data_IF_557319812844
#
_entry.id   IF_557319812844
#
_cell.length_a   1.000
_cell.length_b   1.000
_cell.length_c   1.000
_cell.angle_alpha   90.00
_cell.angle_beta   90.00
_cell.angle_gamma   90.00
#
_symmetry.space_group_name_H-M   'P 1'
#
loop_
_entity.id
_entity.type
_entity.pdbx_description
1 polymer ?
#
# COMPACT_ATOMS: atom_id res chain seq x y z
N UNK A 1 3.90 3.64 -13.94
CA UNK A 1 3.05 5.03 -14.05
C UNK A 1 2.63 4.97 -12.95
N UNK A 2 2.33 5.87 -12.02
CA UNK A 2 1.21 5.85 -10.86
C UNK A 2 0.02 6.85 -10.83
N UNK A 3 -1.28 6.49 -10.33
CA UNK A 3 -2.50 6.70 -10.66
C UNK A 3 -3.13 7.37 -9.17
N UNK A 4 -3.62 8.52 -8.89
CA UNK A 4 -4.62 8.59 -7.57
C UNK A 4 -5.92 8.17 -8.29
N UNK A 5 -6.61 7.53 -7.91
CA UNK A 5 -8.13 7.36 -8.11
C UNK A 5 -8.87 8.66 -8.17
N UNK A 6 -8.71 9.59 -6.81
CA UNK A 6 -9.57 10.89 -6.92
C UNK A 6 -8.61 11.38 -5.85
N UNK A 7 -8.67 12.90 -5.99
CA UNK A 7 -7.90 14.09 -5.22
C UNK A 7 -8.90 14.76 -5.01
N UNK A 8 -8.92 15.45 -3.87
CA UNK A 8 -10.82 15.78 -3.13
C UNK A 8 -9.95 17.56 -2.52
N UNK A 9 -10.13 18.43 -3.05
CA UNK A 9 -9.44 19.63 -2.22
C UNK A 9 -10.83 20.28 -1.83
N UNK A 10 -11.06 20.85 -0.58
CA UNK A 10 -12.42 21.56 0.05
C UNK A 10 -12.13 22.41 -0.28
N UNK A 11 -10.66 23.03 -0.15
CA UNK A 11 -10.10 24.22 0.33
C UNK A 11 -9.64 24.09 1.98
N UNK A 12 -9.03 22.98 2.32
CA UNK A 12 -8.29 22.83 3.77
C UNK A 12 -6.69 22.10 3.29
N UNK A 13 -6.69 21.02 3.40
CA UNK A 13 -6.13 20.14 3.00
C UNK A 13 -6.47 19.10 2.52
N UNK A 14 -5.27 18.95 1.01
CA UNK A 14 -6.09 18.09 -0.16
C UNK A 14 -6.16 16.14 0.41
N UNK A 15 -7.04 15.64 0.27
CA UNK A 15 -7.38 14.65 0.19
C UNK A 15 -7.48 13.16 -0.49
N UNK A 16 -6.31 12.50 -0.85
CA UNK A 16 -6.20 11.68 -1.53
C UNK A 16 -7.52 10.40 -1.15
N UNK A 17 -8.11 9.95 -2.17
CA UNK A 17 -9.29 9.23 -2.11
C UNK A 17 -8.59 7.70 -2.80
N UNK A 18 -8.29 6.53 -2.39
CA UNK A 18 -8.57 5.22 -2.90
C UNK A 18 -9.43 4.16 -2.55
N UNK A 19 -10.03 4.00 -3.45
CA UNK A 19 -11.31 2.84 -3.45
C UNK A 19 -10.98 1.35 -3.60
N UNK A 20 -11.85 0.66 -2.28
CA UNK A 20 -11.10 -0.70 -2.36
C UNK A 20 -12.14 -1.69 -2.49
N UNK A 21 -11.94 -2.68 -2.39
CA UNK A 21 -13.16 -3.86 -2.54
C UNK A 21 -12.54 -4.57 -1.24
N UNK A 22 -13.41 -5.23 -0.47
CA UNK A 22 -12.96 -6.38 0.75
C UNK A 22 -13.95 -7.43 0.92
N UNK A 23 -13.33 -8.67 1.37
CA UNK A 23 -14.61 -9.28 1.79
C UNK A 23 -15.02 -8.84 3.11
N UNK A 24 -14.40 -8.36 3.73
CA UNK A 24 -14.76 -8.45 5.20
C UNK A 24 -14.16 -6.73 5.56
N UNK A 25 -14.99 -6.38 6.85
CA UNK A 25 -14.03 -5.19 7.12
C UNK A 25 -13.01 -5.32 7.66
N UNK A 26 -12.16 -4.22 7.36
CA UNK A 26 -10.93 -3.84 7.79
C UNK A 26 -10.49 -3.88 9.01
N UNK A 27 -9.20 -4.37 9.56
CA UNK A 27 -9.14 -4.59 10.72
C UNK A 27 -8.28 -3.04 11.24
N UNK A 28 -8.49 -3.08 12.40
CA UNK A 28 -7.90 -1.63 13.17
C UNK A 28 -6.61 -1.13 12.54
N UNK A 29 -6.01 -0.27 12.18
CA UNK A 29 -4.47 0.04 12.17
C UNK A 29 -4.61 -0.13 10.17
N UNK A 30 -5.42 -1.15 9.89
CA UNK A 30 -4.54 -1.54 8.61
C UNK A 30 -4.29 -0.58 7.66
N UNK A 31 -5.16 0.62 7.64
CA UNK A 31 -4.82 2.15 7.18
C UNK A 31 -3.38 2.51 6.94
N UNK A 32 -2.98 2.60 8.29
CA UNK A 32 -2.06 3.17 9.09
C UNK A 32 -0.85 2.54 8.88
N UNK A 33 -0.69 1.25 8.38
CA UNK A 33 0.36 -0.11 7.88
C UNK A 33 0.68 -0.05 6.49
N UNK A 34 -0.61 0.86 5.83
CA UNK A 34 -0.76 0.43 4.42
C UNK A 34 0.25 1.35 3.49
N UNK A 35 1.23 0.32 2.78
CA UNK A 35 2.44 0.93 1.80
C UNK A 35 2.14 1.84 0.72
N UNK A 36 0.89 0.83 0.11
CA UNK A 36 0.09 2.23 -0.60
C UNK A 36 -0.04 3.75 -0.44
N UNK A 37 -0.43 3.55 0.86
CA UNK A 37 -0.99 5.21 1.39
C UNK A 37 0.31 5.98 1.37
N UNK A 38 1.10 5.20 1.88
CA UNK A 38 2.77 5.96 2.07
C UNK A 38 3.29 6.30 0.61
N UNK A 39 3.37 5.21 -0.04
CA UNK A 39 4.38 5.42 -1.30
C UNK A 39 3.21 6.68 -2.23
N UNK A 40 1.94 6.66 -1.84
CA UNK A 40 1.19 7.39 -2.90
C UNK A 40 1.19 9.30 -2.34
N UNK A 41 1.30 8.99 -0.61
CA UNK A 41 0.82 10.32 -0.33
C UNK A 41 3.05 11.01 -0.16
N UNK A 42 3.88 10.09 -0.18
CA UNK A 42 5.07 10.56 -0.60
C UNK A 42 5.07 11.18 -2.27
N UNK A 43 4.43 10.49 -3.25
CA UNK A 43 4.62 10.76 -4.86
C UNK A 43 3.74 12.29 -4.30
N UNK A 44 2.68 12.46 -3.49
CA UNK A 44 2.12 13.73 -3.93
C UNK A 44 2.83 14.98 -3.33
N UNK A 45 3.32 14.63 -1.77
CA UNK A 45 4.47 15.39 -1.24
C UNK A 45 5.36 15.80 -2.45
N UNK A 46 6.14 15.02 -3.00
CA UNK A 46 7.15 15.56 -3.76
C UNK A 46 6.38 16.56 -4.86
N UNK A 47 5.40 16.14 -5.53
CA UNK A 47 4.69 17.19 -6.31
C UNK A 47 4.23 18.11 -5.95
N UNK A 48 3.69 18.15 -4.79
CA UNK A 48 3.25 19.94 -4.12
C UNK A 48 3.84 20.49 -3.10
N UNK A 49 4.47 19.25 -2.34
CA UNK A 49 5.14 20.34 -1.38
C UNK A 49 4.33 19.96 0.26
N UNK A 50 3.08 19.44 -0.17
CA UNK A 50 2.05 19.18 1.29
C UNK A 50 2.12 17.88 1.70
N UNK A 51 1.75 17.67 2.79
CA UNK A 51 1.43 16.34 3.12
C UNK A 51 -0.14 15.77 2.87
N UNK A 52 -0.83 15.05 1.85
CA UNK A 52 -2.05 15.08 2.45
C UNK A 52 -2.83 14.21 3.15
N UNK A 53 -4.05 14.35 3.22
CA UNK A 53 -4.69 13.19 4.18
C UNK A 53 -5.02 12.27 3.35
N UNK A 54 -4.95 10.66 3.76
CA UNK A 54 -5.39 9.70 2.72
C UNK A 54 -6.41 8.95 3.05
N UNK A 55 -7.37 8.68 2.54
CA UNK A 55 -8.51 8.32 2.77
C UNK A 55 -8.98 6.92 1.98
N UNK A 56 -9.32 5.67 2.12
CA UNK A 56 -9.73 4.75 2.24
C UNK A 56 -11.26 4.36 2.15
N UNK A 57 -11.76 4.18 0.70
CA UNK A 57 -13.55 3.82 0.60
C UNK A 57 -13.48 2.98 0.26
N UNK A 58 -13.87 1.72 1.03
CA UNK A 58 -14.18 0.46 1.13
C UNK A 58 -15.18 -0.42 1.08
N UNK A 59 -15.46 -0.94 0.60
CA UNK A 59 -16.60 -1.32 -0.14
C UNK A 59 -16.72 -2.81 0.27
N UNK A 60 -17.59 -4.00 1.11
CA UNK A 60 -17.33 -5.05 1.56
C UNK A 60 -18.26 -5.92 0.80
N UNK A 61 -17.81 -6.59 0.31
CA UNK A 61 -18.40 -7.83 -0.59
C UNK A 61 -19.31 -9.06 0.29
N UNK A 62 -19.97 -8.20 1.01
CA UNK A 62 -21.04 -9.42 2.13
C UNK A 62 -22.50 -9.14 1.37
N UNK A 63 -22.99 -10.16 1.79
CA UNK A 63 -24.37 -10.28 1.40
C UNK A 63 -25.30 -9.23 1.59
N UNK A 64 -24.76 -8.58 2.75
CA UNK A 64 -25.39 -7.07 2.83
C UNK A 64 -24.07 -5.96 2.86
N UNK A 65 -23.53 -5.40 1.58
CA UNK A 65 -22.24 -4.71 0.97
C UNK A 65 -22.47 -3.16 1.96
N UNK A 66 -21.44 -3.21 2.48
CA UNK A 66 -21.34 -1.71 3.67
C UNK A 66 -20.22 -1.03 2.56
N UNK A 67 -20.27 0.36 2.44
CA UNK A 67 -19.19 1.68 2.78
C UNK A 67 -18.72 1.29 3.64
N UNK A 68 -17.38 1.84 3.64
CA UNK A 68 -16.93 1.75 5.15
C UNK A 68 -15.49 2.84 4.86
N UNK A 69 -15.36 3.59 5.67
CA UNK A 69 -14.31 5.15 5.54
C UNK A 69 -13.08 5.05 6.25
N UNK A 70 -11.87 4.91 5.76
CA UNK A 70 -11.07 5.10 6.73
C UNK A 70 -9.83 6.08 6.58
N UNK A 71 -9.52 7.26 7.40
CA UNK A 71 -9.09 7.97 7.60
C UNK A 71 -7.32 7.86 7.67
N UNK A 72 -5.96 7.99 7.09
CA UNK A 72 -4.77 8.03 7.80
C UNK A 72 -3.99 8.90 7.36
N UNK A 73 -3.00 9.54 7.96
CA UNK A 73 -2.18 10.45 7.41
C UNK A 73 -0.77 9.97 7.96
N UNK A 74 0.28 10.47 7.04
CA UNK A 74 1.68 10.51 7.32
C UNK A 74 2.54 11.69 7.61
N UNK A 75 3.82 11.72 7.99
CA UNK A 75 4.85 12.61 8.21
C UNK A 75 5.85 12.27 7.87
N UNK A 76 6.95 13.41 7.69
CA UNK A 76 7.97 13.09 7.55
C UNK A 76 8.69 11.87 7.42
N UNK A 77 8.86 11.28 8.89
CA UNK A 77 9.91 10.44 9.12
C UNK A 77 9.10 8.91 8.35
N UNK A 78 7.64 8.69 7.95
CA UNK A 78 7.31 8.20 7.21
C UNK A 78 7.59 7.97 5.64
N UNK A 79 7.98 9.21 5.36
CA UNK A 79 8.53 9.48 3.90
C UNK A 79 9.58 9.00 3.89
N UNK A 80 10.78 9.20 5.06
CA UNK A 80 12.37 8.93 5.00
C UNK A 80 12.49 7.38 5.07
N UNK A 81 11.97 6.72 5.97
CA UNK A 81 11.62 5.21 6.08
C UNK A 81 11.27 4.32 4.44
N UNK A 82 10.30 5.29 4.03
CA UNK A 82 9.85 4.86 2.33
C UNK A 82 10.90 5.11 1.71
N UNK A 83 11.57 5.93 1.42
CA UNK A 83 12.56 6.40 1.07
C UNK A 83 14.35 4.92 0.87
N UNK A 84 14.12 5.03 2.42
CA UNK A 84 15.30 3.81 2.63
C UNK A 84 14.65 2.28 2.50
N UNK A 85 13.65 1.90 2.63
CA UNK A 85 12.61 0.59 1.96
C UNK A 85 13.09 0.45 0.85
N UNK A 86 12.45 1.94 -0.33
CA UNK A 86 12.30 1.62 -1.54
C UNK A 86 14.17 1.36 -2.12
N UNK A 87 15.18 2.27 -1.30
CA UNK A 87 16.12 1.82 -1.88
C UNK A 87 16.80 0.69 -1.59
N UNK A 88 16.46 0.02 -0.96
CA UNK A 88 17.25 -1.11 -0.39
C UNK A 88 16.50 -2.26 -0.70
N UNK A 89 15.31 -2.26 -1.07
CA UNK A 89 14.59 -3.38 -2.41
C UNK A 89 15.39 -3.24 -3.71
N UNK A 90 15.80 -1.78 -4.41
CA UNK A 90 16.25 -1.41 -4.97
C UNK A 90 17.63 -2.45 -5.20
N UNK A 91 18.54 -1.92 -4.44
CA UNK A 91 19.87 -2.57 -4.07
C UNK A 91 19.38 -4.28 -4.19
N UNK A 92 18.71 -5.19 -3.84
CA UNK A 92 18.47 -6.25 -3.36
C UNK A 92 17.98 -6.78 -5.07
N UNK A 93 17.34 -6.30 -5.60
CA UNK A 93 17.11 -6.45 -7.27
C UNK A 93 18.51 -6.53 -7.85
N UNK A 94 19.06 -5.39 -7.58
CA UNK A 94 20.32 -5.15 -8.45
C UNK A 94 21.29 -6.35 -8.14
N UNK A 95 21.40 -6.43 -7.10
CA UNK A 95 22.28 -7.80 -6.83
C UNK A 95 21.36 -9.12 -6.64
N UNK A 96 20.60 -9.19 -7.61
CA UNK A 96 19.58 -10.60 -7.81
C UNK A 96 19.42 -11.34 -6.42
N UNK A 97 19.69 -10.85 -5.09
CA UNK A 97 18.66 -11.03 -4.21
C UNK A 97 17.11 -11.61 -4.09
N UNK A 98 16.90 -12.40 -4.53
CA UNK A 98 15.48 -13.03 -4.22
C UNK A 98 15.18 -14.09 -3.28
N UNK A 99 14.05 -13.47 -2.44
CA UNK A 99 13.66 -14.51 -0.96
C UNK A 99 12.66 -15.17 -1.46
N UNK A 100 12.63 -16.35 -1.42
CA UNK A 100 11.18 -16.80 -1.30
C UNK A 100 10.29 -16.26 -0.21
N UNK A 101 8.85 -16.46 -0.18
CA UNK A 101 7.97 -15.77 0.68
C UNK A 101 7.28 -16.70 1.44
N UNK A 102 8.05 -17.92 1.91
CA UNK A 102 7.00 -19.48 2.22
C UNK A 102 6.06 -18.90 3.19
N UNK A 103 5.39 -17.82 3.89
CA UNK A 103 4.62 -17.49 4.62
C UNK A 103 3.65 -16.48 3.76
N UNK A 104 3.20 -16.81 3.00
CA UNK A 104 2.21 -16.35 1.87
C UNK A 104 1.46 -17.03 1.50
N UNK A 105 0.44 -16.76 2.15
CA UNK A 105 -1.08 -17.42 1.69
C UNK A 105 -1.57 -17.60 0.32
N UNK A 106 -0.90 -17.38 -0.66
CA UNK A 106 -0.82 -17.80 -2.17
C UNK A 106 0.25 -18.82 -2.06
N UNK A 107 1.03 -19.14 -1.32
CA UNK A 107 1.94 -19.98 -1.75
C UNK A 107 0.66 -21.97 -1.95
N UNK A 108 -0.42 -21.95 -1.42
CA UNK A 108 -1.48 -23.12 -1.77
C UNK A 108 -1.58 -23.27 -2.98
N UNK A 109 -1.45 -22.38 -3.97
CA UNK A 109 -2.26 -22.11 -5.16
C UNK A 109 -1.06 -21.95 -6.22
N UNK A 110 -0.51 -21.40 -5.81
CA UNK A 110 1.29 -20.64 -6.30
C UNK A 110 1.75 -21.99 -7.27
N UNK A 111 1.54 -21.55 -9.00
CA UNK A 111 2.46 -22.55 -9.45
C UNK A 111 3.71 -22.51 -10.03
N UNK A 112 4.42 -21.34 -9.24
CA UNK A 112 5.88 -21.95 -9.04
C UNK A 112 6.48 -22.43 -7.96
N UNK A 113 5.01 -22.90 -7.19
CA UNK A 113 5.79 -23.72 -6.00
C UNK A 113 6.64 -24.92 -5.87
N UNK A 114 6.85 -25.64 -7.16
CA UNK A 114 8.02 -26.65 -7.29
C UNK A 114 9.71 -26.09 -7.46
N UNK A 115 9.38 -25.01 -8.33
CA UNK A 115 10.78 -23.94 -8.24
C UNK A 115 11.19 -23.28 -6.88
N UNK A 116 9.82 -22.65 -6.40
CA UNK A 116 10.72 -22.38 -5.04
C UNK A 116 11.06 -22.91 -3.74
N UNK A 117 10.51 -24.61 -3.70
CA UNK A 117 11.36 -25.38 -2.89
C UNK A 117 12.33 -25.80 -3.45
N UNK A 118 12.62 -25.62 -5.07
CA UNK A 118 13.85 -26.08 -5.11
C UNK A 118 15.22 -25.03 -5.01
N UNK A 119 14.51 -23.56 -4.90
CA UNK A 119 15.51 -22.56 -4.25
C UNK A 119 16.81 -22.54 -3.35
N UNK A 120 18.07 -22.31 -3.85
CA UNK A 120 19.31 -22.21 -3.03
C UNK A 120 19.79 -21.01 -2.94
N UNK A 121 19.73 -19.86 -3.57
CA UNK A 121 20.50 -18.79 -3.47
C UNK A 121 20.72 -18.35 -5.09
#
# INVERSE_FOLDING_TARGET
MGEFDLVVNDGREPCIVDWKTSSSRWPSGKADRDLQATAVSYAYHRMHGEIPLFRFDVVTKAKTPTCEVYYTTRCQDDFERFEVLANKAQDAIMKGVFLPNETSFACAECPYSKRCKQWKG
#
